data_IF_156211291161
#
_entry.id   IF_156211291161
#
_cell.length_a   1.000
_cell.length_b   1.000
_cell.length_c   1.000
_cell.angle_alpha   90.00
_cell.angle_beta   90.00
_cell.angle_gamma   90.00
#
_symmetry.space_group_name_H-M   'P 1'
#
loop_
_entity.id
_entity.type
_entity.pdbx_description
1 polymer ?
#
# COMPACT_ATOMS: atom_id res chain seq x y z
N UNK A 1 30.50 49.25 33.54
CA UNK A 1 30.86 47.81 33.27
C UNK A 1 29.61 47.30 33.14
N UNK A 2 29.67 47.06 32.25
CA UNK A 2 28.24 45.67 31.65
C UNK A 2 28.43 44.55 31.02
N UNK A 3 28.01 44.14 30.68
CA UNK A 3 28.07 42.84 29.66
C UNK A 3 28.40 41.50 30.59
N UNK A 4 27.61 41.01 31.01
CA UNK A 4 27.45 39.04 31.37
C UNK A 4 25.65 39.07 31.34
N UNK A 5 24.76 39.25 30.39
CA UNK A 5 23.53 38.95 30.26
C UNK A 5 23.47 38.28 28.59
N UNK A 6 24.07 37.29 28.81
CA UNK A 6 24.31 36.53 26.97
C UNK A 6 24.19 34.59 27.59
N UNK A 7 23.65 34.57 28.81
CA UNK A 7 23.21 32.64 28.33
C UNK A 7 21.88 32.47 28.72
N UNK A 8 20.95 33.36 28.50
CA UNK A 8 19.23 33.02 28.48
C UNK A 8 18.59 33.18 27.65
N UNK A 9 19.16 33.71 26.29
CA UNK A 9 18.57 34.27 25.15
C UNK A 9 18.74 32.45 24.03
N UNK A 10 19.70 32.19 24.59
CA UNK A 10 20.36 30.50 23.39
C UNK A 10 19.34 29.58 23.93
N UNK A 11 18.96 29.24 25.38
CA UNK A 11 18.28 28.28 25.61
C UNK A 11 16.83 28.10 25.62
N UNK A 12 15.79 29.45 25.14
CA UNK A 12 14.93 29.51 24.95
C UNK A 12 14.31 29.52 23.43
N UNK A 13 15.10 29.11 22.51
CA UNK A 13 15.32 28.79 21.20
C UNK A 13 15.31 27.36 21.10
N UNK A 14 15.28 26.18 22.23
CA UNK A 14 15.05 24.78 21.64
C UNK A 14 14.02 24.11 21.97
N UNK A 15 13.41 24.78 22.77
CA UNK A 15 11.88 24.30 23.05
C UNK A 15 10.34 24.52 21.80
N UNK A 16 11.07 24.80 20.74
CA UNK A 16 10.01 24.68 19.84
C UNK A 16 9.55 23.19 19.57
N UNK A 17 8.79 23.18 20.87
CA UNK A 17 8.02 21.41 21.12
C UNK A 17 6.90 21.49 19.98
N UNK A 18 7.00 20.51 18.90
CA UNK A 18 6.25 20.47 18.12
C UNK A 18 5.04 19.72 18.85
N UNK A 19 4.06 19.90 19.20
CA UNK A 19 2.88 19.20 19.48
C UNK A 19 2.01 18.73 17.83
N UNK A 20 2.78 17.67 17.91
CA UNK A 20 1.77 16.82 16.77
C UNK A 20 0.60 16.31 16.98
N UNK A 21 -0.22 17.27 16.55
CA UNK A 21 -2.14 16.48 16.41
C UNK A 21 -2.26 15.24 15.56
N UNK A 22 -1.70 14.40 16.28
CA UNK A 22 -1.83 13.13 16.02
C UNK A 22 -3.48 13.05 15.28
N UNK A 23 -3.81 12.59 14.13
CA UNK A 23 -5.61 12.36 13.65
C UNK A 23 -5.25 10.68 13.79
N UNK A 24 -5.75 9.75 13.77
CA UNK A 24 -6.43 8.47 12.91
C UNK A 24 -6.89 8.91 11.58
N UNK A 25 -5.56 8.23 11.03
CA UNK A 25 -5.61 8.10 9.76
C UNK A 25 -7.31 7.26 9.09
N UNK A 26 -7.67 8.15 8.18
CA UNK A 26 -8.59 7.72 7.61
C UNK A 26 -8.54 6.59 5.91
N UNK A 27 -8.44 5.22 6.23
CA UNK A 27 -8.02 4.47 5.46
C UNK A 27 -8.78 4.34 3.61
N UNK A 28 -10.01 5.46 3.95
CA UNK A 28 -10.88 5.31 2.77
C UNK A 28 -10.29 6.78 1.71
N UNK A 29 -9.25 7.48 2.78
CA UNK A 29 -8.81 8.65 1.63
C UNK A 29 -7.79 7.71 0.54
N UNK A 30 -7.46 6.55 0.54
CA UNK A 30 -6.51 5.63 -0.43
C UNK A 30 -7.29 5.63 -1.48
N UNK A 31 -7.26 6.86 -2.84
CA UNK A 31 -7.97 6.11 -3.93
C UNK A 31 -7.03 5.41 -4.73
N UNK A 32 -7.21 4.41 -4.87
CA UNK A 32 -7.27 3.63 -6.52
C UNK A 32 -8.10 3.66 -7.42
N UNK A 33 -7.59 4.84 -8.54
CA UNK A 33 -8.84 5.47 -9.79
C UNK A 33 -7.82 5.26 -10.45
N UNK A 34 -8.82 3.98 -11.39
CA UNK A 34 -8.37 3.44 -12.56
C UNK A 34 -8.01 4.71 -13.94
N UNK A 35 -7.98 5.84 -13.46
CA UNK A 35 -8.07 6.56 -14.84
C UNK A 35 -6.94 7.81 -14.48
N UNK A 36 -6.60 7.35 -13.27
CA UNK A 36 -4.77 7.95 -12.92
C UNK A 36 -3.57 7.26 -12.82
N UNK A 37 -2.56 7.24 -13.20
CA UNK A 37 -1.10 6.71 -13.35
C UNK A 37 -0.57 6.84 -11.99
N UNK A 38 -1.38 7.41 -11.52
CA UNK A 38 -0.91 7.72 -9.87
C UNK A 38 -1.59 6.04 -8.98
N UNK A 39 -1.05 4.74 -8.47
CA UNK A 39 -0.83 4.27 -7.73
C UNK A 39 -0.06 4.32 -6.67
N UNK A 40 -1.47 4.23 -5.44
CA UNK A 40 -0.75 4.90 -4.68
C UNK A 40 0.05 4.17 -3.87
N UNK A 41 1.43 4.39 -3.32
CA UNK A 41 2.38 3.67 -2.98
C UNK A 41 2.35 3.43 -1.17
N UNK A 42 1.99 2.66 -0.78
CA UNK A 42 1.96 2.93 1.17
C UNK A 42 2.92 1.93 1.37
N UNK A 43 3.80 2.82 2.48
CA UNK A 43 5.02 1.95 3.32
C UNK A 43 4.69 1.95 4.77
N UNK A 44 4.49 0.87 5.57
CA UNK A 44 4.21 0.46 6.28
C UNK A 44 5.47 0.30 7.22
N UNK A 45 5.70 1.24 8.16
CA UNK A 45 7.21 1.26 9.20
C UNK A 45 6.84 0.86 10.73
N UNK A 46 7.32 0.41 11.21
CA UNK A 46 6.71 -0.13 12.43
C UNK A 46 7.84 -1.55 13.29
N UNK A 47 7.59 -1.39 14.55
CA UNK A 47 8.32 -2.46 15.57
C UNK A 47 7.80 -4.04 15.13
N UNK A 48 8.61 -4.78 15.88
CA UNK A 48 7.48 -5.99 15.79
C UNK A 48 6.38 -6.19 16.34
N UNK A 49 5.08 -6.86 16.01
CA UNK A 49 4.31 -6.81 16.58
C UNK A 49 3.21 -5.29 17.17
N UNK A 50 3.45 -4.33 15.93
CA UNK A 50 2.98 -3.03 16.37
C UNK A 50 1.90 -3.07 15.03
N UNK A 51 0.86 -4.19 14.43
CA UNK A 51 -0.07 -4.25 13.93
C UNK A 51 0.25 -3.84 12.86
N UNK A 52 0.89 -3.76 12.29
CA UNK A 52 1.36 -3.53 10.77
C UNK A 52 0.27 -4.66 9.56
N UNK A 53 -0.05 -6.10 10.09
CA UNK A 53 -0.67 -6.68 9.08
C UNK A 53 -1.60 -6.20 9.29
N UNK A 54 -2.29 -6.35 10.10
CA UNK A 54 -3.92 -5.50 10.91
C UNK A 54 -4.79 -4.24 10.16
N UNK A 55 -3.43 -3.14 9.87
CA UNK A 55 -3.46 -1.58 9.10
C UNK A 55 -3.36 -2.29 7.58
N UNK A 56 -2.99 -3.73 6.86
CA UNK A 56 -2.77 -4.11 5.75
C UNK A 56 -4.30 -4.57 5.75
N UNK A 57 -5.19 -5.41 6.27
CA UNK A 57 -6.01 -5.59 6.80
C UNK A 57 -7.21 -5.28 6.17
N UNK A 58 -7.15 -4.02 7.09
CA UNK A 58 -8.31 -2.86 7.21
C UNK A 58 -8.09 -2.06 5.65
N UNK A 59 -6.86 -1.76 5.55
CA UNK A 59 -6.93 -1.27 3.77
C UNK A 59 -7.67 -2.48 2.56
N UNK A 60 -7.49 -3.36 2.89
CA UNK A 60 -7.81 -4.75 2.53
C UNK A 60 -9.43 -4.52 2.89
N UNK A 61 -10.21 -4.21 3.77
CA UNK A 61 -11.86 -4.53 4.08
C UNK A 61 -12.12 -2.92 3.59
N UNK A 62 -11.11 -1.77 3.31
CA UNK A 62 -12.23 -0.36 2.68
C UNK A 62 -12.39 -0.78 1.44
N UNK A 63 -11.43 -1.36 0.81
CA UNK A 63 -10.83 -1.18 -1.01
C UNK A 63 -11.08 -2.48 -1.27
N UNK A 64 -12.77 -3.17 -1.04
CA UNK A 64 -13.04 -4.68 -1.96
C UNK A 64 -13.46 -3.94 -2.99
N UNK A 65 -12.98 -3.44 -3.83
CA UNK A 65 -13.03 -3.16 -5.54
C UNK A 65 -11.68 -3.55 -6.11
N UNK A 66 -10.93 -4.22 -5.35
CA UNK A 66 -9.53 -5.20 -6.05
C UNK A 66 -9.63 -6.04 -6.24
N UNK A 67 -9.78 -6.91 -7.59
CA UNK A 67 -10.11 -7.73 -7.66
C UNK A 67 -8.76 -8.73 -7.64
N UNK A 68 -8.21 -8.66 -7.82
CA UNK A 68 -6.88 -9.55 -7.02
C UNK A 68 -5.23 -8.94 -6.46
N UNK A 69 -4.99 -9.62 -5.93
CA UNK A 69 -3.66 -9.52 -5.14
C UNK A 69 -2.75 -10.17 -5.06
N UNK A 70 -1.48 -10.19 -4.82
CA UNK A 70 -0.34 -11.66 -5.00
C UNK A 70 0.30 -10.65 -3.61
N UNK A 71 0.34 -11.44 -2.66
CA UNK A 71 1.23 -11.11 -1.06
C UNK A 71 2.46 -11.71 -1.20
N UNK A 72 3.58 -11.76 -0.97
CA UNK A 72 5.10 -11.84 -0.65
C UNK A 72 5.34 -11.90 0.72
N UNK A 73 5.59 -12.90 1.45
CA UNK A 73 5.37 -12.39 3.04
C UNK A 73 6.48 -14.39 3.82
N UNK A 74 7.58 -13.78 3.92
CA UNK A 74 8.17 -14.76 4.74
C UNK A 74 7.69 -15.35 6.28
N UNK A 75 6.99 -14.57 6.75
CA UNK A 75 6.60 -14.97 7.57
C UNK A 75 4.64 -15.82 7.84
N UNK A 76 4.52 -15.75 6.77
CA UNK A 76 2.83 -16.51 6.54
C UNK A 76 3.30 -17.91 6.90
N UNK A 77 4.21 -18.84 6.47
CA UNK A 77 3.99 -20.08 6.65
C UNK A 77 4.39 -20.17 8.49
N UNK A 78 4.22 -19.39 9.29
CA UNK A 78 4.38 -19.57 10.63
C UNK A 78 2.86 -18.52 11.24
N UNK A 79 2.27 -18.23 10.86
CA UNK A 79 1.30 -17.42 10.75
C UNK A 79 -0.49 -17.23 10.47
N UNK A 80 -0.22 -17.67 9.52
CA UNK A 80 -1.33 -17.65 8.38
C UNK A 80 -2.42 -16.78 8.39
N UNK A 81 -1.85 -15.17 8.61
CA UNK A 81 -2.48 -14.11 8.57
C UNK A 81 -3.43 -13.35 7.26
N UNK A 82 -2.21 -13.89 6.08
CA UNK A 82 -3.04 -13.44 5.34
C UNK A 82 -4.06 -14.56 4.57
N UNK A 83 -4.13 -15.67 4.66
CA UNK A 83 -4.41 -16.75 4.33
C UNK A 83 -5.92 -16.95 4.85
N UNK A 84 -6.48 -15.94 5.69
CA UNK A 84 -7.36 -15.97 6.10
C UNK A 84 -8.77 -14.98 5.02
N UNK A 85 -8.06 -14.11 4.29
CA UNK A 85 -8.53 -13.13 3.27
C UNK A 85 -8.35 -13.22 2.13
N UNK A 86 -6.70 -13.78 1.89
CA UNK A 86 -6.35 -14.18 0.76
C UNK A 86 -5.96 -15.75 0.29
N UNK A 87 -6.40 -16.00 -0.93
CA UNK A 87 -6.11 -17.51 -1.32
C UNK A 87 -4.98 -18.21 -1.09
N UNK A 88 -4.63 -18.86 -0.88
CA UNK A 88 -2.87 -19.77 -0.57
C UNK A 88 -2.44 -19.47 -2.22
N UNK A 89 -3.11 -19.68 -3.23
CA UNK A 89 -2.62 -19.88 -4.48
C UNK A 89 -1.57 -18.30 -4.63
N UNK A 90 -1.97 -17.33 -4.20
CA UNK A 90 -1.28 -16.16 -3.96
C UNK A 90 -0.72 -15.47 -3.26
N UNK A 91 -0.14 -16.24 -1.92
CA UNK A 91 0.76 -16.21 -1.36
C UNK A 91 1.92 -16.76 -1.54
N UNK A 92 3.17 -16.19 -1.39
CA UNK A 92 4.43 -16.67 -1.68
C UNK A 92 5.11 -16.38 -0.51
N UNK A 93 5.92 -17.72 0.06
CA UNK A 93 6.82 -17.40 1.39
C UNK A 93 8.03 -16.55 0.50
N UNK A 94 8.68 -16.55 -0.27
CA UNK A 94 9.92 -15.92 -0.79
C UNK A 94 9.84 -15.16 -2.07
N UNK A 95 10.29 -14.24 -2.24
CA UNK A 95 10.73 -13.60 -3.77
C UNK A 95 10.95 -13.92 -4.65
N UNK A 96 10.43 -14.12 -5.76
CA UNK A 96 10.76 -15.05 -6.71
C UNK A 96 10.69 -13.94 -7.84
N UNK A 97 11.63 -13.75 -8.88
CA UNK A 97 11.63 -12.92 -10.76
C UNK A 97 10.12 -13.35 -11.34
N UNK A 98 9.93 -14.69 -11.15
CA UNK A 98 9.23 -15.94 -11.93
C UNK A 98 7.64 -15.13 -11.72
N UNK A 99 7.29 -14.79 -9.97
CA UNK A 99 6.37 -14.31 -9.41
C UNK A 99 5.27 -12.85 -10.64
N UNK A 100 6.75 -11.84 -10.17
CA UNK A 100 6.75 -10.92 -11.06
C UNK A 100 6.08 -10.43 -12.40
N UNK A 101 7.18 -11.15 -13.25
CA UNK A 101 7.06 -11.64 -14.54
C UNK A 101 5.56 -12.11 -14.91
N UNK A 102 4.94 -13.34 -14.47
CA UNK A 102 3.77 -13.77 -14.34
C UNK A 102 2.49 -12.70 -14.20
N UNK A 103 2.75 -12.07 -13.16
CA UNK A 103 1.75 -11.33 -12.61
C UNK A 103 1.85 -9.92 -13.95
N UNK A 104 2.85 -9.33 -14.58
CA UNK A 104 3.44 -8.65 -15.58
C UNK A 104 3.09 -9.10 -16.95
N UNK A 105 2.90 -10.22 -16.97
CA UNK A 105 2.02 -11.43 -18.43
C UNK A 105 0.70 -11.29 -18.21
N UNK A 106 -0.11 -11.69 -17.59
CA UNK A 106 -1.48 -11.38 -17.16
C UNK A 106 -2.11 -10.27 -17.32
N UNK A 107 -1.22 -9.37 -16.87
CA UNK A 107 -1.82 -7.72 -16.77
C UNK A 107 -1.34 -7.17 -18.57
N UNK A 108 -0.38 -7.43 -19.11
CA UNK A 108 -0.33 -7.45 -21.03
C UNK A 108 -1.44 -8.09 -21.59
N UNK A 109 -1.81 -9.13 -21.34
CA UNK A 109 -2.47 -10.46 -21.62
C UNK A 109 -4.59 -9.58 -21.55
N UNK A 110 -4.57 -9.03 -20.21
CA UNK A 110 -5.92 -8.64 -20.27
C UNK A 110 -5.80 -7.05 -20.99
N UNK A 111 -5.18 -6.37 -20.82
CA UNK A 111 -4.66 -5.09 -21.66
C UNK A 111 -5.26 -5.26 -23.10
N UNK A 112 -4.69 -6.35 -23.60
CA UNK A 112 -4.44 -7.10 -25.24
C UNK A 112 -5.87 -7.55 -25.58
N UNK A 113 -6.39 -8.19 -24.58
CA UNK A 113 -8.32 -8.65 -24.86
C UNK A 113 -9.15 -7.60 -24.73
N UNK A 114 -8.85 -6.63 -24.22
CA UNK A 114 -9.29 -5.12 -24.34
C UNK A 114 -9.50 -4.58 -24.59
N UNK A 115 -8.26 -4.23 -24.92
CA UNK A 115 -8.24 -3.51 -26.90
C UNK A 115 -8.70 -3.98 -27.96
N UNK A 116 -8.47 -5.58 -28.33
CA UNK A 116 -9.58 -6.39 -28.96
C UNK A 116 -11.19 -5.58 -29.00
N UNK A 117 -11.41 -6.08 -28.13
CA UNK A 117 -12.69 -5.80 -27.58
C UNK A 117 -13.70 -4.34 -28.02
N UNK A 118 -12.63 -3.74 -27.95
CA UNK A 118 -12.99 -1.87 -27.85
C UNK A 118 -13.18 -1.88 -29.31
N UNK A 119 -12.09 -2.31 -30.30
CA UNK A 119 -11.63 -2.43 -31.70
C UNK A 119 -12.94 -3.26 -32.54
N UNK A 120 -13.66 -4.01 -32.23
CA UNK A 120 -14.25 -4.66 -32.32
C UNK A 120 -15.48 -4.33 -32.44
N UNK A 121 -15.95 -4.08 -30.91
CA UNK A 121 -17.53 -3.69 -30.71
C UNK A 121 -17.65 -2.61 -30.45
N UNK A 122 -16.60 -1.87 -30.17
CA UNK A 122 -16.73 -0.13 -29.54
C UNK A 122 -16.94 -0.26 -27.74
N UNK A 123 -17.24 -1.18 -27.27
CA UNK A 123 -16.99 -1.55 -25.93
C UNK A 123 -16.65 -2.65 -25.53
N UNK A 124 -15.85 -2.85 -24.12
CA UNK A 124 -15.42 -3.89 -23.24
C UNK A 124 -16.08 -3.94 -22.12
N UNK A 125 -16.42 -5.05 -21.51
CA UNK A 125 -16.81 -5.22 -20.40
C UNK A 125 -15.81 -5.90 -19.36
N UNK A 126 -14.52 -6.10 -20.08
CA UNK A 126 -13.41 -6.56 -19.15
C UNK A 126 -13.02 -5.49 -18.26
N UNK A 127 -12.74 -5.71 -16.81
CA UNK A 127 -11.28 -4.91 -15.99
C UNK A 127 -10.02 -4.84 -16.54
N UNK A 128 -9.68 -3.96 -16.72
CA UNK A 128 -7.86 -4.32 -16.62
C UNK A 128 -7.08 -4.60 -15.63
N UNK A 129 -8.09 -4.75 -14.38
CA UNK A 129 -7.04 -4.29 -13.15
C UNK A 129 -7.20 -6.26 -12.66
N UNK A 130 -8.15 -7.21 -13.19
CA UNK A 130 -8.48 -8.47 -12.89
C UNK A 130 -7.03 -9.56 -13.98
#
# INVERSE_FOLDING_TARGET
MMTIRFTLSLIIYYNLRMTLELKKFDMKNIRFDPNKNAGPVIVLIGRRDTGKSFLVRDLLYYHQNIPIGTVISGTEAGNGFYSAHVPKLFIHDEYNTAIIENILKRQKTVLKQMKKEIEAYKRSNIDPRT
#
